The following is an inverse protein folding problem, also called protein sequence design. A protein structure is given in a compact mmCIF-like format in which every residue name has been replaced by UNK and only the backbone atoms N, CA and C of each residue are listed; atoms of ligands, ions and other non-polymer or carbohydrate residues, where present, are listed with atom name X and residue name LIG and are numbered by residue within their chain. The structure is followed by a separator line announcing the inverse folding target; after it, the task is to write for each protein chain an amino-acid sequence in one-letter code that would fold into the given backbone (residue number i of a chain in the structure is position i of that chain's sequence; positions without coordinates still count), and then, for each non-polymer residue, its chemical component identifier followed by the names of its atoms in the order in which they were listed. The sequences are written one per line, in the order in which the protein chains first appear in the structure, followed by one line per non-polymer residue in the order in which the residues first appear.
data_IF_518452591800
#
_entry.id   IF_518452591800
#
_cell.length_a   1.000
_cell.length_b   1.000
_cell.length_c   1.000
_cell.angle_alpha   90.00
_cell.angle_beta   90.00
_cell.angle_gamma   90.00
#
_symmetry.space_group_name_H-M   'P 1'
#
loop_
_entity.id
_entity.type
_entity.pdbx_description
1 polymer ?
#
# COMPACT_ATOMS: atom_id res chain seq x y z
N UNK A 1 10.01 -1.69 7.44
CA UNK A 1 9.19 -0.83 7.31
C UNK A 1 9.47 0.72 6.15
N UNK A 2 10.60 0.91 5.77
CA UNK A 2 11.31 2.01 5.08
C UNK A 2 11.25 1.74 3.92
N UNK A 3 10.85 0.67 3.23
CA UNK A 3 11.15 0.18 2.15
C UNK A 3 10.89 1.56 0.52
N UNK A 4 9.92 1.82 0.72
CA UNK A 4 9.23 2.43 -0.13
C UNK A 4 9.33 4.11 -0.20
N UNK A 5 10.30 4.60 0.94
CA UNK A 5 11.09 5.62 1.13
C UNK A 5 12.36 6.09 0.83
N UNK A 6 12.95 4.48 -0.05
CA UNK A 6 14.18 4.70 -0.73
C UNK A 6 13.80 4.79 -2.42
N UNK A 7 14.48 6.04 -3.04
CA UNK A 7 14.19 6.11 -4.35
C UNK A 7 14.75 5.12 -4.89
N UNK A 8 14.10 4.59 -6.20
CA UNK A 8 14.07 3.26 -6.95
C UNK A 8 12.95 3.07 -7.56
N UNK A 9 13.20 1.93 -8.02
CA UNK A 9 12.04 1.53 -9.42
C UNK A 9 11.41 0.31 -8.41
N UNK A 10 10.06 -0.15 -8.61
CA UNK A 10 8.98 -1.26 -8.81
C UNK A 10 8.52 -1.66 -10.05
N UNK A 11 8.75 -3.10 -9.36
CA UNK A 11 8.18 -3.60 -10.63
C UNK A 11 6.93 -5.07 -9.88
N UNK A 12 5.50 -4.66 -10.45
CA UNK A 12 4.75 -4.68 -9.92
C UNK A 12 3.35 -5.92 -10.61
N UNK A 13 3.45 -7.10 -10.26
CA UNK A 13 2.90 -8.11 -11.14
C UNK A 13 2.14 -8.89 -9.75
N UNK A 14 1.00 -9.78 -10.87
CA UNK A 14 0.19 -10.84 -10.13
C UNK A 14 1.34 -12.00 -10.30
N UNK A 15 1.53 -12.38 -8.92
CA UNK A 15 2.71 -13.82 -9.24
C UNK A 15 1.62 -15.16 -9.24
N UNK A 16 0.11 -15.01 -9.02
CA UNK A 16 -0.64 -16.23 -8.66
C UNK A 16 -2.63 -15.19 -8.73
N UNK A 17 -3.67 -15.69 -8.64
CA UNK A 17 -4.65 -15.71 -8.87
C UNK A 17 -4.82 -14.54 -7.56
N UNK A 18 -4.20 -14.91 -5.92
CA UNK A 18 -4.36 -14.47 -4.90
C UNK A 18 -3.40 -13.19 -4.57
N UNK A 19 -2.05 -13.30 -4.97
CA UNK A 19 -1.58 -13.01 -4.79
C UNK A 19 -0.35 -11.76 -5.33
N UNK A 20 -0.37 -10.59 -4.93
CA UNK A 20 0.17 -9.88 -6.04
C UNK A 20 2.12 -9.26 -5.48
N UNK A 21 3.21 -9.53 -6.31
CA UNK A 21 4.30 -9.21 -6.30
C UNK A 21 4.61 -8.27 -6.36
N UNK A 22 5.75 -7.14 -5.72
CA UNK A 22 6.50 -5.74 -5.85
C UNK A 22 7.82 -6.23 -5.68
N UNK A 23 8.72 -5.86 -6.27
CA UNK A 23 10.07 -5.99 -6.35
C UNK A 23 10.85 -4.45 -6.42
N UNK A 24 11.39 -4.63 -5.56
CA UNK A 24 12.28 -3.30 -5.45
C UNK A 24 13.83 -3.38 -6.08
N UNK A 25 14.07 -2.83 -6.84
CA UNK A 25 15.74 -2.35 -7.05
C UNK A 25 16.43 -2.05 -5.81
N UNK A 26 15.54 -1.16 -5.30
CA UNK A 26 15.79 -0.57 -3.67
C UNK A 26 16.18 -1.67 -2.77
N UNK A 27 17.61 -2.15 -2.53
CA UNK A 27 17.71 -2.94 -1.69
C UNK A 27 17.50 -4.84 -2.15
N UNK A 28 17.10 -4.64 -3.32
CA UNK A 28 16.72 -6.20 -4.40
C UNK A 28 15.45 -6.86 -3.23
N UNK A 29 14.30 -5.91 -2.69
CA UNK A 29 13.20 -6.29 -1.97
C UNK A 29 12.37 -6.62 -2.46
N UNK A 30 11.60 -8.08 -2.33
CA UNK A 30 10.41 -8.81 -2.70
C UNK A 30 9.35 -8.75 -1.57
N UNK A 31 7.97 -7.73 -2.08
CA UNK A 31 7.04 -8.40 -1.32
C UNK A 31 5.64 -8.71 -1.72
N UNK A 32 5.31 -9.62 -1.00
CA UNK A 32 4.05 -10.30 -1.22
C UNK A 32 2.75 -10.00 -0.68
N UNK A 33 1.55 -9.50 -1.59
CA UNK A 33 0.25 -8.86 -1.09
C UNK A 33 -0.61 -9.92 -1.25
N UNK A 34 -1.03 -10.34 -0.49
CA UNK A 34 -2.05 -11.63 0.01
C UNK A 34 -3.96 -10.68 -0.10
N UNK A 35 -4.72 -11.17 -1.13
CA UNK A 35 -5.41 -10.76 -1.22
C UNK A 35 -6.79 -11.80 -0.81
N UNK A 36 -5.86 -12.73 -0.27
CA UNK A 36 -6.75 -14.16 0.22
C UNK A 36 -6.10 -14.71 1.12
N UNK A 37 -6.63 -15.34 2.46
CA UNK A 37 -5.98 -15.93 3.54
C UNK A 37 -5.48 -14.83 4.63
N UNK A 38 -5.17 -15.99 5.96
CA UNK A 38 -4.86 -15.14 6.71
C UNK A 38 -3.49 -15.68 7.51
N UNK A 39 -2.64 -14.91 8.01
CA UNK A 39 -1.19 -15.14 8.38
C UNK A 39 -1.63 -16.44 8.81
N UNK A 40 -0.56 -17.56 8.55
CA UNK A 40 -0.36 -19.13 9.06
C UNK A 40 -0.10 -19.06 10.81
N UNK A 41 -0.85 -19.83 11.66
CA UNK A 41 -0.53 -19.81 13.00
C UNK A 41 0.82 -19.78 13.34
N UNK A 42 1.59 -20.81 12.56
CA UNK A 42 3.07 -20.70 13.08
C UNK A 42 4.24 -19.80 12.54
N UNK A 43 3.91 -19.46 11.33
CA UNK A 43 4.91 -18.52 10.85
C UNK A 43 5.66 -17.17 11.72
N UNK A 44 6.93 -17.83 11.60
CA UNK A 44 7.92 -16.60 12.32
C UNK A 44 8.23 -15.24 11.58
N UNK A 45 8.17 -14.19 12.70
CA UNK A 45 8.20 -12.71 12.09
C UNK A 45 9.34 -12.87 11.25
N UNK A 46 9.20 -12.06 10.35
CA UNK A 46 10.27 -11.56 9.37
C UNK A 46 10.66 -10.51 9.01
N UNK A 47 11.18 -10.11 8.21
CA UNK A 47 11.74 -8.75 7.93
C UNK A 47 11.01 -7.57 7.20
N UNK A 48 10.35 -8.92 6.23
CA UNK A 48 9.08 -8.37 5.32
C UNK A 48 7.76 -8.04 6.14
N UNK A 49 7.78 -9.05 7.43
CA UNK A 49 6.31 -9.53 7.84
C UNK A 49 5.45 -10.25 6.76
N UNK A 50 3.81 -10.11 7.41
CA UNK A 50 2.67 -10.47 6.45
C UNK A 50 1.81 -9.42 6.11
N UNK A 51 2.05 -9.12 4.64
CA UNK A 51 1.33 -8.35 3.77
C UNK A 51 -0.15 -8.62 3.50
N UNK A 52 -1.38 -8.43 4.26
CA UNK A 52 -2.62 -8.34 3.61
C UNK A 52 -3.06 -7.37 2.87
N UNK A 53 -3.25 -7.44 1.98
CA UNK A 53 -4.44 -6.81 1.03
C UNK A 53 -5.66 -6.79 0.27
N UNK A 54 -6.05 -5.56 0.13
CA UNK A 54 -7.86 -5.73 0.00
C UNK A 54 -7.99 -4.37 -0.92
N UNK A 55 -8.98 -4.32 -1.92
CA UNK A 55 -9.22 -3.71 -2.96
C UNK A 55 -10.03 -2.73 -1.90
N UNK A 56 -9.85 -1.34 -1.50
CA UNK A 56 -11.09 -0.53 -1.19
C UNK A 56 -11.78 0.89 -2.04
N UNK A 57 -12.40 1.43 -1.27
CA UNK A 57 -13.22 2.39 -2.28
C UNK A 57 -14.02 1.90 -2.52
N UNK A 58 -14.70 0.83 -2.13
CA UNK A 58 -16.49 0.18 -2.15
C UNK A 58 -16.98 0.61 -1.63
N UNK A 59 -16.76 1.97 -0.55
CA UNK A 59 -17.50 2.77 0.37
C UNK A 59 -18.77 3.49 -0.53
N UNK A 60 -20.01 2.99 -0.06
CA UNK A 60 -20.90 4.20 -0.84
C UNK A 60 -20.59 5.29 -0.93
N UNK A 61 -20.76 6.25 -1.96
CA UNK A 61 -20.60 7.50 -2.38
C UNK A 61 -20.95 8.56 -1.14
N UNK A 62 -19.92 9.16 -0.35
CA UNK A 62 -20.57 10.05 0.56
C UNK A 62 -22.00 10.87 0.14
N UNK A 63 -22.65 11.26 0.61
CA UNK A 63 -24.18 11.84 -0.42
C UNK A 63 -23.55 13.50 -0.32
N UNK A 64 -22.30 13.73 -0.14
CA UNK A 64 -22.20 15.10 -0.45
C UNK A 64 -21.38 15.39 -1.22
N UNK A 65 -20.60 14.26 -2.10
CA UNK A 65 -19.67 15.36 -3.42
C UNK A 65 -20.89 15.62 -4.77
N UNK A 66 -22.06 16.21 -4.73
CA UNK A 66 -22.83 16.79 -5.21
C UNK A 66 -23.37 15.84 -5.94
N UNK A 67 -23.63 14.35 -6.23
CA UNK A 67 -24.02 13.99 -7.12
C UNK A 67 -25.81 13.02 -6.70
N UNK A 68 -26.48 14.29 -6.72
CA UNK A 68 -27.64 12.90 -6.04
C UNK A 68 -28.16 12.63 -5.04
N UNK A 69 -29.19 13.37 -4.53
CA UNK A 69 -30.43 13.27 -3.69
C UNK A 69 -30.70 11.41 -3.45
N UNK A 70 -30.74 10.88 -1.82
CA UNK A 70 -31.41 9.56 -1.70
C UNK A 70 -32.17 8.73 -2.70
N UNK A 71 -31.89 8.11 -3.30
CA UNK A 71 -32.44 7.08 -4.60
C UNK A 71 -33.17 5.89 -3.41
N UNK A 72 -34.70 6.35 -3.47
CA UNK A 72 -35.44 5.26 -2.80
C UNK A 72 -36.01 4.12 -3.67
N UNK A 73 -35.97 2.64 -2.98
CA UNK A 73 -36.29 1.31 -3.41
C UNK A 73 -38.32 1.56 -3.67
N UNK A 74 -38.90 0.82 -4.22
CA UNK A 74 -40.15 1.27 -4.09
C UNK A 74 -41.48 0.83 -2.57
N UNK A 75 -40.38 0.29 -1.93
CA UNK A 75 -40.85 0.66 -0.61
C UNK A 75 -39.99 1.63 0.20
N UNK A 76 -39.92 2.82 -0.39
CA UNK A 76 -39.04 4.39 0.30
C UNK A 76 -37.82 4.10 1.40
N UNK A 77 -37.30 2.82 1.03
CA UNK A 77 -35.98 2.65 1.44
C UNK A 77 -35.10 2.83 0.92
N UNK A 78 -33.74 3.72 1.62
CA UNK A 78 -32.62 4.69 0.95
C UNK A 78 -32.18 3.22 0.40
N UNK A 79 -31.48 3.35 -0.91
CA UNK A 79 -31.10 2.42 -1.40
C UNK A 79 -29.59 3.12 -2.21
N UNK A 80 -28.44 2.36 -2.06
CA UNK A 80 -27.46 2.60 -2.84
C UNK A 80 -27.44 2.10 -4.57
N UNK A 81 -28.13 3.08 -5.48
CA UNK A 81 -28.13 2.25 -6.98
C UNK A 81 -26.94 1.90 -6.96
N UNK A 82 -26.85 1.08 -7.88
CA UNK A 82 -25.93 0.50 -9.01
C UNK A 82 -24.69 1.19 -9.29
N UNK A 83 -25.31 2.62 -9.89
CA UNK A 83 -24.69 3.63 -10.41
C UNK A 83 -24.03 4.58 -9.13
N UNK A 84 -24.19 4.32 -8.14
CA UNK A 84 -23.37 5.37 -7.19
C UNK A 84 -22.09 4.30 -6.57
N UNK A 85 -22.17 2.95 -6.43
CA UNK A 85 -21.16 1.94 -6.28
C UNK A 85 -20.21 2.66 -7.02
N UNK A 86 -19.11 3.15 -6.24
CA UNK A 86 -17.69 3.59 -6.53
C UNK A 86 -17.24 1.86 -6.93
N UNK A 87 -16.15 1.76 -8.03
CA UNK A 87 -15.08 0.53 -8.05
C UNK A 87 -13.97 1.41 -7.28
N UNK A 88 -13.95 0.03 -6.61
CA UNK A 88 -12.47 -0.23 -5.94
C UNK A 88 -11.25 0.90 -6.29
N UNK A 89 -10.64 1.84 -5.92
CA UNK A 89 -10.08 3.35 -6.38
C UNK A 89 -8.62 3.29 -5.98
N UNK A 90 -8.41 2.24 -4.63
CA UNK A 90 -6.96 2.22 -4.02
C UNK A 90 -6.69 0.80 -3.25
N UNK A 91 -5.79 0.14 -3.67
CA UNK A 91 -5.12 -0.96 -2.82
C UNK A 91 -4.60 -0.41 -1.41
N UNK A 92 -5.64 -1.41 -0.22
CA UNK A 92 -4.74 -0.91 0.93
C UNK A 92 -4.33 -2.59 1.17
N UNK A 93 -2.97 -2.14 1.81
CA UNK A 93 -1.99 -3.34 2.50
C UNK A 93 -1.50 -3.13 3.78
N UNK A 94 -1.67 -4.17 4.66
CA UNK A 94 -2.28 -3.97 5.63
C UNK A 94 -0.39 -5.17 6.17
N UNK A 95 0.59 -4.35 6.68
CA UNK A 95 1.60 -5.56 7.38
C UNK A 95 2.09 -5.78 8.98
N UNK A 96 1.66 -7.07 8.82
CA UNK A 96 2.09 -7.43 10.38
C UNK A 96 3.40 -8.26 10.78
N UNK A 97 3.19 -8.80 11.94
CA UNK A 97 4.65 -9.51 12.03
C UNK A 97 5.70 -9.65 11.40
N UNK A 98 6.00 -8.52 11.71
CA UNK A 98 7.77 -8.01 11.31
C UNK A 98 8.60 -8.35 12.82
N UNK A 99 9.85 -8.55 12.36
CA UNK A 99 10.85 -8.28 13.11
C UNK A 99 11.42 -7.09 13.58
N UNK A 100 11.23 -6.26 14.82
CA UNK A 100 11.90 -5.21 15.41
C UNK A 100 12.84 -4.68 14.63
N UNK A 101 13.08 -3.26 14.08
CA UNK A 101 13.65 -3.07 12.97
C UNK A 101 13.66 -1.25 13.00
N UNK A 102 14.09 -0.95 11.87
CA UNK A 102 13.93 0.58 12.04
C UNK A 102 13.30 1.43 10.99
N UNK A 103 12.35 2.21 11.38
CA UNK A 103 11.39 3.35 10.42
C UNK A 103 12.21 3.77 8.96
N UNK A 104 13.52 4.30 9.62
CA UNK A 104 14.24 4.73 8.15
C UNK A 104 16.18 4.12 8.61
N UNK A 105 16.75 4.30 7.63
CA UNK A 105 18.09 4.32 8.09
C UNK A 105 18.80 4.67 9.13
N UNK A 106 18.77 3.79 9.83
CA UNK A 106 19.88 4.34 11.14
C UNK A 106 18.68 5.61 11.75
N UNK A 107 17.87 5.00 11.56
CA UNK A 107 16.29 6.31 12.20
C UNK A 107 15.82 5.67 13.64
N UNK A 108 14.63 6.40 13.63
CA UNK A 108 13.28 5.89 15.01
C UNK A 108 13.52 4.44 14.76
N UNK A 109 13.44 3.54 15.92
CA UNK A 109 12.52 2.44 15.33
C UNK A 109 11.66 1.87 15.81
N UNK A 110 11.24 1.07 15.29
CA UNK A 110 9.81 0.00 15.30
C UNK A 110 9.67 -1.70 16.08
N UNK A 111 9.05 -1.51 16.40
CA UNK A 111 8.73 -2.46 17.28
C UNK A 111 8.15 -4.11 16.80
N UNK A 112 8.23 -5.77 17.27
CA UNK A 112 7.39 -6.38 17.04
C UNK A 112 6.04 -6.27 16.54
N UNK A 113 5.01 -5.24 17.06
CA UNK A 113 3.87 -5.19 17.56
C UNK A 113 3.66 -3.79 16.26
N UNK A 114 4.62 -3.13 15.34
CA UNK A 114 4.19 -2.33 14.70
C UNK A 114 3.58 -2.93 13.86
N UNK A 115 1.97 -1.67 13.29
CA UNK A 115 1.57 -2.24 12.32
C UNK A 115 1.63 -1.02 11.14
N UNK A 116 2.19 -1.75 9.90
CA UNK A 116 1.74 -0.42 8.93
C UNK A 116 0.96 -0.86 7.62
N UNK A 117 0.04 0.13 7.58
CA UNK A 117 -0.86 0.37 6.65
C UNK A 117 -0.25 1.31 5.21
N UNK A 118 -0.61 0.86 3.91
CA UNK A 118 -0.27 1.34 3.27
C UNK A 118 -0.89 1.37 1.85
N UNK A 119 -1.79 2.66 1.30
CA UNK A 119 -2.50 2.45 0.61
C UNK A 119 -1.71 3.10 -0.96
N UNK A 120 -2.00 2.30 -2.04
CA UNK A 120 -1.70 2.44 -3.34
C UNK A 120 -2.71 2.92 -4.22
N UNK A 121 -2.66 4.26 -4.67
CA UNK A 121 -3.67 4.94 -5.65
C UNK A 121 -3.11 4.93 -6.98
N UNK A 122 -3.76 4.76 -7.99
CA UNK A 122 -3.08 5.18 -9.15
C UNK A 122 -3.81 6.61 -9.71
N UNK A 123 -3.16 7.47 -10.12
CA UNK A 123 -3.94 8.76 -10.85
C UNK A 123 -3.19 9.01 -12.21
N UNK A 124 -3.79 9.47 -13.21
CA UNK A 124 -2.99 10.28 -14.57
C UNK A 124 -3.31 11.64 -14.46
N UNK A 125 -1.87 12.16 -14.81
CA UNK A 125 -1.90 14.00 -14.87
C UNK A 125 -2.66 14.33 -16.41
N UNK A 126 -3.35 15.08 -16.25
CA UNK A 126 -4.58 15.29 -17.14
C UNK A 126 -3.87 16.22 -17.98
N UNK A 127 -2.81 17.01 -17.84
CA UNK A 127 -1.49 17.55 -18.97
C UNK A 127 -1.18 16.68 -19.85
N UNK A 128 0.06 16.24 -18.69
CA UNK A 128 1.38 15.61 -19.27
C UNK A 128 0.78 13.93 -19.63
N UNK A 129 -0.15 13.65 -19.41
CA UNK A 129 -0.61 11.83 -19.54
C UNK A 129 0.00 11.15 -18.90
N UNK A 130 0.89 11.29 -17.78
CA UNK A 130 1.79 10.63 -17.27
C UNK A 130 1.34 9.77 -15.69
N UNK A 131 1.00 8.57 -15.78
CA UNK A 131 0.73 7.47 -15.02
C UNK A 131 1.43 7.63 -13.51
N UNK A 132 0.83 7.76 -12.56
CA UNK A 132 1.62 8.00 -11.18
C UNK A 132 0.84 6.88 -10.14
N UNK A 133 1.55 6.60 -9.17
CA UNK A 133 1.27 5.35 -8.07
C UNK A 133 1.46 7.00 -7.13
N UNK A 134 0.68 6.78 -6.10
CA UNK A 134 1.22 7.52 -4.93
C UNK A 134 1.07 6.47 -4.01
N UNK A 135 1.99 6.23 -2.95
CA UNK A 135 1.81 5.67 -1.96
C UNK A 135 1.58 6.05 -0.26
N UNK A 136 0.58 6.26 -0.39
CA UNK A 136 0.49 6.53 1.65
C UNK A 136 1.03 5.59 2.53
N UNK A 137 1.84 6.07 3.03
CA UNK A 137 2.52 5.01 4.40
C UNK A 137 2.26 5.50 6.19
N UNK A 138 1.23 4.54 6.93
CA UNK A 138 0.56 4.78 7.94
C UNK A 138 1.71 3.94 9.00
N UNK A 139 2.81 3.99 9.75
CA UNK A 139 2.91 3.43 10.69
C UNK A 139 2.35 3.79 12.03
N UNK A 140 1.73 2.67 12.84
CA UNK A 140 1.58 2.70 14.21
C UNK A 140 2.09 1.70 15.23
N UNK A 141 2.93 2.62 16.26
CA UNK A 141 3.66 1.82 16.66
C UNK A 141 3.64 2.24 18.10
N UNK A 142 2.74 1.85 19.20
CA UNK A 142 2.41 2.19 20.67
C UNK A 142 3.72 2.31 21.63
N UNK A 143 4.98 1.50 21.24
CA UNK A 143 6.01 1.30 21.49
C UNK A 143 7.06 2.37 21.30
N UNK A 144 6.72 3.06 20.44
CA UNK A 144 8.22 3.70 19.98
C UNK A 144 7.33 5.13 19.38
N UNK A 145 6.34 4.87 18.81
CA UNK A 145 5.76 6.55 18.41
C UNK A 145 4.20 6.97 19.12
N UNK A 146 4.61 8.05 19.12
CA UNK A 146 3.52 8.89 20.72
C UNK A 146 2.02 8.79 19.46
N UNK A 147 2.26 9.09 18.06
CA UNK A 147 1.13 9.36 17.03
C UNK A 147 1.49 8.31 15.91
N UNK A 148 0.74 7.97 14.89
CA UNK A 148 1.31 7.25 13.40
C UNK A 148 2.13 8.15 12.82
N UNK A 149 3.25 7.76 12.24
CA UNK A 149 3.80 8.27 11.40
C UNK A 149 3.61 8.11 10.09
N UNK A 150 3.08 9.14 9.44
CA UNK A 150 2.68 8.99 8.11
C UNK A 150 3.63 9.43 6.63
N UNK A 151 3.81 8.84 5.71
CA UNK A 151 4.78 9.54 4.70
C UNK A 151 4.22 9.05 3.46
N UNK A 152 4.66 9.92 2.59
CA UNK A 152 3.92 10.37 0.88
C UNK A 152 5.43 9.68 -0.16
N UNK A 153 4.64 8.69 -0.78
CA UNK A 153 6.49 8.39 -2.17
C UNK A 153 5.10 8.55 -3.04
N UNK A 154 5.67 8.93 -4.63
CA UNK A 154 5.08 9.08 -5.95
C UNK A 154 6.10 8.28 -6.73
N UNK A 155 5.77 7.30 -7.25
CA UNK A 155 6.45 6.39 -8.50
C UNK A 155 5.85 6.73 -9.89
N UNK A 156 6.50 7.30 -10.96
CA UNK A 156 5.98 7.78 -12.20
C UNK A 156 6.05 6.33 -12.63
N UNK A 157 4.84 5.43 -13.96
CA UNK A 157 5.06 5.12 -14.34
C UNK A 157 6.30 4.94 -15.71
N UNK A 158 6.56 4.15 -16.00
CA UNK A 158 7.13 3.88 -16.82
C UNK A 158 7.35 2.72 -18.40
N UNK A 159 7.40 3.17 -19.84
CA UNK A 159 7.06 2.36 -20.59
C UNK A 159 7.60 0.74 -20.92
N UNK A 160 8.48 0.33 -20.46
CA UNK A 160 9.23 -0.88 -20.19
C UNK A 160 10.04 -0.80 -18.84
N UNK A 161 10.97 -2.05 -18.77
CA UNK A 161 11.74 -2.55 -17.84
C UNK A 161 12.93 -1.80 -17.94
N UNK A 162 12.96 -0.79 -18.29
CA UNK A 162 14.76 -0.18 -18.96
C UNK A 162 15.04 0.77 -17.57
N UNK A 163 16.22 0.49 -17.31
CA UNK A 163 17.07 1.37 -16.24
C UNK A 163 16.63 0.32 -14.80
N UNK A 164 16.00 -0.74 -14.68
CA UNK A 164 16.48 -1.57 -13.05
C UNK A 164 18.23 -1.63 -12.96
N UNK A 165 18.48 -1.36 -11.51
CA UNK A 165 19.18 -1.25 -11.45
C UNK A 165 19.47 -2.13 -9.66
N UNK A 166 19.52 -2.84 -9.59
CA UNK A 166 19.41 -4.51 -8.00
C UNK A 166 20.54 -3.46 -7.56
N UNK A 167 20.48 -2.93 -6.24
CA UNK A 167 21.62 -2.97 -5.84
C UNK A 167 21.02 -3.36 -4.09
N UNK A 168 21.87 -3.96 -2.84
CA UNK A 168 22.25 -5.08 -2.39
C UNK A 168 21.22 -4.30 -0.98
N UNK A 169 20.98 -4.79 0.07
CA UNK A 169 20.14 -4.12 1.25
C UNK A 169 21.49 -3.95 2.16
N UNK A 170 21.97 -2.95 2.20
CA UNK A 170 22.89 -1.72 3.16
C UNK A 170 22.13 -0.65 3.61
N UNK A 171 22.52 -1.13 5.21
CA UNK A 171 22.48 0.25 6.22
C UNK A 171 23.42 1.22 5.96
N UNK A 172 24.51 1.70 5.58
CA UNK A 172 25.44 2.23 5.14
C UNK A 172 25.47 2.92 4.55
N UNK A 173 25.55 2.05 3.07
CA UNK A 173 26.31 3.23 1.70
C UNK A 173 24.13 3.85 1.42
N UNK A 174 24.21 5.34 1.01
CA UNK A 174 23.48 6.08 -0.39
C UNK A 174 23.70 4.27 -0.96
N UNK A 175 22.21 4.94 -1.70
CA UNK A 175 22.15 4.75 -2.84
C UNK A 175 22.30 5.95 -4.04
#
# INVERSE_FOLDING_TARGET
AAILQVPGRLHVYWQDDNTLRMDTDSGTQTRLFHFRGSLPPSEAPSWQGYSAAQWGGNDPRDRRDGQGGPVQDPAGRLVVGEAQRKDADYLKVVTTHMRPGYLQKNGVPYSGNAIVEEYFDKFSDPYTRNTWLAVTTVVTDPQYLIEPLIMHAHFKKIPDAAGWDPTPCSANEPR
#
